data_IF_777688541938
#
_entry.id   IF_777688541938
#
_cell.length_a   1.000
_cell.length_b   1.000
_cell.length_c   1.000
_cell.angle_alpha   90.00
_cell.angle_beta   90.00
_cell.angle_gamma   90.00
#
_symmetry.space_group_name_H-M   'P 1'
#
loop_
_entity.id
_entity.type
_entity.pdbx_description
1 polymer ?
#
# COMPACT_ATOMS: atom_id res chain seq x y z
N UNK A 1 -8.93 29.35 5.35
CA UNK A 1 -9.36 29.78 4.36
C UNK A 1 -10.38 29.29 4.24
N UNK A 2 -11.46 29.84 3.35
CA UNK A 2 -12.88 29.35 2.89
C UNK A 2 -13.04 29.82 1.08
N UNK A 3 -13.89 28.38 0.54
CA UNK A 3 -13.70 28.60 -0.55
C UNK A 3 -15.73 28.66 -0.88
N UNK A 4 -16.12 29.38 -1.37
CA UNK A 4 -17.12 29.19 -2.41
C UNK A 4 -17.91 28.06 -3.24
N UNK A 5 -18.40 27.02 -3.07
CA UNK A 5 -18.57 25.91 -4.48
C UNK A 5 -20.08 25.42 -4.50
N UNK A 6 -20.44 26.11 -5.35
CA UNK A 6 -21.98 25.78 -5.76
C UNK A 6 -22.95 26.68 -4.05
N UNK A 7 -22.62 28.20 -4.75
CA UNK A 7 -23.13 28.94 -3.45
C UNK A 7 -22.96 28.39 -1.73
N UNK A 8 -22.20 27.01 -1.64
CA UNK A 8 -22.24 27.24 -0.35
C UNK A 8 -20.49 27.31 0.10
N UNK A 9 -20.19 28.08 1.14
CA UNK A 9 -19.14 27.94 1.69
C UNK A 9 -18.34 26.84 2.23
N UNK A 10 -17.31 26.36 2.33
CA UNK A 10 -16.85 25.23 2.50
C UNK A 10 -15.42 25.30 2.96
N UNK A 11 -15.15 24.86 4.24
CA UNK A 11 -13.87 25.53 4.69
C UNK A 11 -12.88 24.63 3.64
N UNK A 12 -11.16 25.26 3.37
CA UNK A 12 -10.56 24.83 2.83
C UNK A 12 -9.89 23.14 2.94
N UNK A 13 -10.18 23.02 4.26
CA UNK A 13 -9.54 21.56 5.47
C UNK A 13 -10.47 20.65 4.91
N UNK A 14 -11.73 20.88 4.96
CA UNK A 14 -12.52 19.83 4.53
C UNK A 14 -12.92 19.33 3.14
N UNK A 15 -12.56 20.10 1.99
CA UNK A 15 -12.81 20.39 0.48
C UNK A 15 -10.94 19.69 0.27
N UNK A 16 -9.81 19.75 0.74
CA UNK A 16 -9.07 19.14 0.51
C UNK A 16 -8.90 17.62 1.20
N UNK A 17 -9.48 17.12 2.00
CA UNK A 17 -10.13 15.90 2.62
C UNK A 17 -11.11 14.84 1.45
N UNK A 18 -11.92 15.92 1.25
CA UNK A 18 -12.65 15.10 0.21
C UNK A 18 -12.43 15.00 -0.55
N UNK A 19 -11.37 15.93 -1.24
CA UNK A 19 -10.59 15.81 -2.85
C UNK A 19 -10.32 14.48 -2.35
N UNK A 20 -8.92 14.62 -1.51
CA UNK A 20 -8.12 13.21 -1.38
C UNK A 20 -8.45 12.31 -1.32
N UNK A 21 -9.79 12.18 -0.79
CA UNK A 21 -10.59 10.38 -0.47
C UNK A 21 -11.15 10.10 -1.58
N UNK A 22 -12.00 11.59 -2.40
CA UNK A 22 -12.53 10.93 -3.48
C UNK A 22 -11.31 10.42 -4.37
N UNK A 23 -10.99 10.82 -4.57
CA UNK A 23 -9.12 10.56 -5.85
C UNK A 23 -8.37 9.21 -5.33
N UNK A 24 -8.42 8.86 -3.81
CA UNK A 24 -7.57 7.39 -3.95
C UNK A 24 -8.58 6.59 -3.38
N UNK A 25 -9.86 6.94 -2.98
CA UNK A 25 -10.94 6.31 -3.20
C UNK A 25 -11.66 5.51 -4.72
N UNK A 26 -11.66 6.55 -5.44
CA UNK A 26 -11.61 6.08 -7.06
C UNK A 26 -10.77 5.39 -7.42
N UNK A 27 -9.43 5.67 -7.69
CA UNK A 27 -8.43 5.19 -7.85
C UNK A 27 -8.39 3.89 -7.10
N UNK A 28 -8.86 3.26 -6.01
CA UNK A 28 -8.88 1.80 -5.55
C UNK A 28 -9.86 1.19 -6.21
N UNK A 29 -11.33 2.07 -6.38
CA UNK A 29 -12.19 1.40 -6.83
C UNK A 29 -12.39 0.82 -7.88
N UNK A 30 -11.60 1.92 -8.88
CA UNK A 30 -11.25 1.64 -10.86
C UNK A 30 -10.52 0.45 -10.38
N UNK A 31 -9.38 0.20 -9.59
CA UNK A 31 -8.46 -1.02 -9.83
C UNK A 31 -9.03 -2.45 -9.16
N UNK A 32 -9.86 -2.15 -8.44
CA UNK A 32 -10.73 -3.13 -7.87
C UNK A 32 -11.33 -3.87 -8.76
N UNK A 33 -11.90 -3.42 -10.13
CA UNK A 33 -12.81 -3.98 -10.83
C UNK A 33 -11.79 -4.70 -11.95
N UNK A 34 -11.57 -5.97 -11.61
CA UNK A 34 -11.13 -7.25 -12.34
C UNK A 34 -11.22 -8.64 -11.68
N UNK A 35 -12.91 -9.27 -12.61
CA UNK A 35 -12.94 -10.78 -11.96
C UNK A 35 -11.92 -11.70 -12.53
N UNK A 36 -10.67 -12.02 -11.78
CA UNK A 36 -10.40 -13.09 -12.31
C UNK A 36 -9.88 -13.73 -11.07
N UNK A 37 -10.45 -14.65 -10.30
CA UNK A 37 -10.32 -15.99 -9.87
C UNK A 37 -8.83 -15.59 -8.82
N UNK A 38 -8.33 -15.18 -7.93
CA UNK A 38 -6.98 -15.01 -7.65
C UNK A 38 -7.12 -14.74 -5.72
N UNK A 39 -8.25 -15.76 -5.07
CA UNK A 39 -7.64 -15.77 -3.73
C UNK A 39 -7.14 -16.77 -3.31
N UNK A 40 -5.55 -16.69 -4.58
CA UNK A 40 -4.30 -17.21 -4.29
C UNK A 40 -3.25 -16.51 -4.06
N UNK A 41 -3.36 -14.70 -4.25
CA UNK A 41 -2.69 -13.74 -4.20
C UNK A 41 -2.80 -13.25 -2.38
N UNK A 42 -3.68 -13.41 -1.42
CA UNK A 42 -3.38 -13.33 -0.12
C UNK A 42 -2.15 -13.47 0.40
N UNK A 43 -1.92 -14.59 -0.20
CA UNK A 43 0.05 -14.82 0.16
C UNK A 43 1.15 -13.86 -0.54
N UNK A 44 0.46 -13.75 -0.98
CA UNK A 44 1.66 -12.51 -2.02
C UNK A 44 1.76 -11.36 -0.54
N UNK A 45 0.69 -10.86 -0.28
CA UNK A 45 0.56 -9.54 0.51
C UNK A 45 0.70 -9.27 1.57
N UNK A 46 2.46 -10.25 2.01
CA UNK A 46 3.26 -9.66 3.51
C UNK A 46 4.63 -9.12 2.76
N UNK A 47 4.75 -8.79 0.85
CA UNK A 47 5.74 -8.12 0.25
C UNK A 47 5.25 -7.23 -0.39
N UNK A 48 5.65 -6.02 -0.93
CA UNK A 48 5.39 -5.26 -1.64
C UNK A 48 5.46 -5.51 -3.32
N UNK A 49 4.95 -5.45 -3.85
CA UNK A 49 4.83 -5.60 -5.17
C UNK A 49 5.50 -5.95 -6.54
N UNK A 50 6.82 -6.75 -6.61
CA UNK A 50 7.94 -7.39 -6.98
C UNK A 50 7.51 -7.18 -8.64
N UNK A 51 8.08 -5.98 -8.87
CA UNK A 51 7.83 -5.50 -10.36
C UNK A 51 9.55 -5.99 -11.25
N UNK A 52 9.28 -7.41 -11.14
CA UNK A 52 10.34 -7.68 -11.66
C UNK A 52 9.99 -8.42 -13.25
N UNK A 53 10.73 -8.27 -14.45
CA UNK A 53 11.00 -8.36 -15.47
C UNK A 53 10.71 -9.46 -15.75
N UNK A 54 11.39 -10.61 -14.83
CA UNK A 54 10.99 -12.01 -15.03
C UNK A 54 10.91 -12.96 -13.78
N UNK A 55 10.25 -14.05 -14.06
CA UNK A 55 9.76 -14.61 -12.59
C UNK A 55 11.18 -14.64 -11.35
N UNK A 56 12.21 -15.14 -12.41
CA UNK A 56 13.41 -15.49 -11.51
C UNK A 56 13.78 -14.27 -10.83
N UNK A 57 13.81 -12.82 -11.20
CA UNK A 57 13.86 -12.08 -10.64
C UNK A 57 13.24 -11.44 -9.05
N UNK A 58 11.54 -11.91 -9.04
CA UNK A 58 11.09 -12.13 -8.27
C UNK A 58 11.25 -12.88 -6.72
N UNK A 59 11.87 -14.32 -7.34
CA UNK A 59 12.16 -15.82 -6.27
C UNK A 59 13.74 -15.21 -5.60
N UNK A 60 14.37 -14.54 -6.20
CA UNK A 60 15.55 -13.73 -5.47
C UNK A 60 15.65 -12.78 -4.40
N UNK A 61 14.72 -11.76 -4.64
CA UNK A 61 14.37 -10.33 -4.18
C UNK A 61 13.23 -10.90 -2.89
N UNK A 62 12.57 -12.16 -3.24
CA UNK A 62 12.29 -12.94 -2.13
C UNK A 62 13.01 -13.41 -0.93
N UNK A 63 14.02 -14.19 -1.65
CA UNK A 63 14.84 -14.81 -0.58
C UNK A 63 15.96 -13.47 0.42
N UNK A 64 16.13 -12.53 -0.51
CA UNK A 64 17.37 -11.39 -0.07
C UNK A 64 16.32 -10.57 0.78
N UNK A 65 15.18 -10.50 0.96
CA UNK A 65 14.18 -9.63 2.30
C UNK A 65 14.16 -10.88 2.95
N UNK A 66 13.88 -12.10 2.79
CA UNK A 66 13.53 -12.94 3.89
C UNK A 66 14.68 -13.48 4.70
N UNK A 67 15.88 -13.04 4.23
CA UNK A 67 17.46 -13.35 4.47
C UNK A 67 17.81 -12.28 5.54
N UNK A 68 17.47 -11.22 5.53
CA UNK A 68 17.33 -9.36 5.82
C UNK A 68 16.55 -9.59 7.20
N UNK A 69 15.16 -10.04 7.07
CA UNK A 69 13.96 -10.06 8.63
C UNK A 69 14.88 -10.97 9.41
N UNK A 70 15.01 -12.62 8.94
CA UNK A 70 16.03 -12.94 9.53
C UNK A 70 17.01 -12.60 10.52
N UNK A 71 17.74 -11.91 9.28
CA UNK A 71 19.12 -11.38 10.64
C UNK A 71 18.90 -10.31 11.47
N UNK A 72 17.69 -9.58 11.00
CA UNK A 72 17.21 -8.37 11.92
C UNK A 72 16.62 -8.68 13.21
N UNK A 73 15.88 -9.89 12.85
CA UNK A 73 15.12 -10.48 14.17
C UNK A 73 16.12 -11.63 15.26
N UNK A 74 17.39 -11.71 15.06
CA UNK A 74 18.49 -12.38 15.08
C UNK A 74 19.25 -11.03 15.88
N UNK A 75 18.82 -10.07 15.30
CA UNK A 75 19.91 -9.27 16.50
C UNK A 75 19.53 -8.02 17.01
N UNK A 76 18.78 -8.24 17.99
CA UNK A 76 17.67 -7.89 18.99
C UNK A 76 18.14 -9.07 20.22
N UNK A 77 18.68 -8.94 20.75
CA UNK A 77 18.84 -8.95 22.31
C UNK A 77 18.50 -7.95 23.54
N UNK A 78 16.79 -8.03 23.70
CA UNK A 78 16.49 -7.01 24.75
C UNK A 78 17.37 -8.10 26.00
N UNK A 79 18.17 -7.08 26.90
CA UNK A 79 18.23 -7.46 28.82
C UNK A 79 17.66 -6.65 29.44
N UNK A 80 16.44 -6.43 30.19
CA UNK A 80 15.90 -6.18 31.17
C UNK A 80 16.74 -5.37 32.07
N UNK A 81 16.61 -4.05 32.80
CA UNK A 81 16.81 -3.67 34.02
C UNK A 81 15.98 -2.05 34.03
#
# INVERSE_FOLDING_TARGET
>A
MSYVIAGRKIGAEWLSIATLTTFFGGVAYAVSGSPSTKTTEELKKAMPPIDASSKDEESFILNFIKEEEEKAKSALPVPAH
#
